data_IF_711860784306
#
_entry.id   IF_711860784306
#
_cell.length_a   1.000
_cell.length_b   1.000
_cell.length_c   1.000
_cell.angle_alpha   90.00
_cell.angle_beta   90.00
_cell.angle_gamma   90.00
#
_symmetry.space_group_name_H-M   'P 1'
#
loop_
_entity.id
_entity.type
_entity.pdbx_description
1 polymer ?
#
# COMPACT_ATOMS: atom_id res chain seq x y z
N UNK A 1 12.97 27.90 -10.14
CA UNK A 1 12.04 26.96 -10.92
C UNK A 1 12.69 25.60 -11.24
N UNK A 2 12.49 25.04 -10.45
CA UNK A 2 13.31 23.39 -10.94
C UNK A 2 13.06 22.15 -9.74
N UNK A 3 11.39 22.33 -9.63
CA UNK A 3 11.01 21.15 -9.00
C UNK A 3 11.08 20.04 -9.49
N UNK A 4 12.12 19.41 -9.75
CA UNK A 4 12.51 18.15 -10.24
C UNK A 4 11.71 17.56 -9.41
N UNK A 5 10.77 16.79 -10.04
CA UNK A 5 10.06 15.81 -9.21
C UNK A 5 10.76 14.32 -8.91
N UNK A 6 11.73 14.08 -7.99
CA UNK A 6 12.49 13.21 -7.86
C UNK A 6 11.39 11.76 -7.75
N UNK A 7 11.02 11.68 -8.74
CA UNK A 7 10.80 10.22 -8.76
C UNK A 7 11.74 9.39 -8.40
N UNK A 8 11.22 8.71 -7.09
CA UNK A 8 12.26 8.48 -6.48
C UNK A 8 12.44 6.74 -7.59
N UNK A 9 13.58 7.02 -7.44
CA UNK A 9 14.43 5.70 -8.24
C UNK A 9 14.42 4.51 -7.01
N UNK A 10 13.31 3.92 -7.45
CA UNK A 10 12.52 2.31 -7.24
C UNK A 10 13.03 1.41 -8.36
N UNK A 11 14.38 1.24 -8.54
CA UNK A 11 15.23 -0.33 -9.27
C UNK A 11 14.12 -0.40 -9.96
N UNK A 12 14.25 -1.21 -11.03
CA UNK A 12 13.26 -1.83 -12.24
C UNK A 12 12.93 -3.50 -12.01
N UNK A 13 12.59 -3.79 -10.86
CA UNK A 13 11.83 -5.21 -10.10
C UNK A 13 10.29 -4.69 -10.12
N UNK A 14 9.69 -5.88 -11.15
CA UNK A 14 8.50 -5.80 -11.87
C UNK A 14 7.67 -5.64 -10.48
N UNK A 15 6.91 -4.70 -10.58
CA UNK A 15 6.00 -3.75 -9.40
C UNK A 15 5.25 -4.60 -9.26
N UNK A 16 4.50 -5.07 -8.58
CA UNK A 16 3.51 -5.99 -8.15
C UNK A 16 2.51 -5.41 -8.37
N UNK A 17 2.33 -3.83 -7.63
CA UNK A 17 1.43 -2.40 -7.59
C UNK A 17 2.40 -1.12 -8.01
N UNK A 18 1.94 -0.48 -8.13
CA UNK A 18 2.24 0.91 -8.87
C UNK A 18 1.62 2.16 -7.49
N UNK A 19 1.73 3.21 -7.08
CA UNK A 19 1.30 4.51 -6.34
C UNK A 19 0.30 4.97 -7.22
N UNK A 20 -0.91 5.38 -7.06
CA UNK A 20 -1.27 6.42 -8.01
C UNK A 20 -1.39 7.59 -7.18
N UNK A 21 -0.36 8.13 -7.08
CA UNK A 21 -0.52 9.62 -6.70
C UNK A 21 -1.58 10.79 -7.60
N UNK A 22 -2.65 11.54 -6.93
CA UNK A 22 -3.02 12.71 -7.60
C UNK A 22 -2.39 13.99 -7.12
N UNK A 23 -2.13 14.80 -7.60
CA UNK A 23 -1.11 16.02 -7.09
C UNK A 23 -2.47 16.46 -5.92
N UNK A 24 -2.29 16.98 -5.10
CA UNK A 24 -3.08 17.50 -3.95
C UNK A 24 -4.17 16.73 -2.85
N UNK A 25 -4.16 15.46 -3.65
CA UNK A 25 -4.54 14.11 -2.00
C UNK A 25 -4.03 13.53 -1.43
N UNK A 26 -3.92 13.64 0.21
CA UNK A 26 -2.91 12.94 0.79
C UNK A 26 -2.98 11.47 0.10
N UNK A 27 -1.42 11.07 0.00
CA UNK A 27 -1.20 10.76 -0.70
C UNK A 27 -1.02 8.98 -0.57
N UNK A 28 -2.01 8.14 -0.98
CA UNK A 28 -2.46 6.71 -0.48
C UNK A 28 -3.11 5.60 -1.58
N UNK A 29 -3.28 5.94 -3.03
CA UNK A 29 -4.08 5.01 -3.86
C UNK A 29 -2.77 3.85 -4.47
N UNK A 30 -3.16 2.89 -3.96
CA UNK A 30 -2.75 1.88 -4.65
C UNK A 30 -3.07 0.97 -5.90
N UNK A 31 -2.35 0.87 -6.55
CA UNK A 31 -3.08 0.63 -8.44
C UNK A 31 -2.16 -1.29 -8.09
N UNK A 32 -3.25 -2.21 -8.19
CA UNK A 32 -2.55 -3.29 -8.58
C UNK A 32 -2.25 -3.80 -10.02
N UNK A 33 -0.87 -4.21 -10.42
CA UNK A 33 -0.57 -4.52 -11.89
C UNK A 33 -0.28 -6.00 -11.78
N UNK A 34 -0.32 -6.85 -10.80
CA UNK A 34 0.27 -8.36 -10.98
C UNK A 34 -1.43 -9.20 -10.70
N UNK A 35 -1.22 -10.74 -10.69
CA UNK A 35 -2.23 -11.31 -10.11
C UNK A 35 -3.73 -11.27 -11.01
N UNK A 36 -4.43 -12.10 -9.50
CA UNK A 36 -6.08 -11.81 -10.09
C UNK A 36 -6.66 -10.80 -10.22
N UNK A 37 -5.98 -9.55 -9.24
CA UNK A 37 -6.57 -8.09 -8.99
C UNK A 37 -5.68 -7.27 -9.52
N UNK A 38 -5.20 -7.68 -10.93
CA UNK A 38 -4.34 -6.60 -11.96
C UNK A 38 -5.36 -5.73 -12.73
N UNK A 39 -5.39 -4.60 -12.08
CA UNK A 39 -5.97 -3.74 -13.00
C UNK A 39 -7.25 -3.05 -11.31
N UNK A 40 -7.40 -3.72 -10.48
CA UNK A 40 -8.00 -2.84 -9.27
C UNK A 40 -7.45 -1.85 -8.87
N UNK A 41 -7.81 -0.33 -8.59
CA UNK A 41 -7.30 0.81 -7.84
C UNK A 41 -7.93 0.76 -6.57
N UNK A 42 -7.23 0.43 -5.55
CA UNK A 42 -7.64 0.69 -4.06
C UNK A 42 -7.14 2.26 -3.31
N UNK A 43 -8.01 2.71 -2.44
CA UNK A 43 -7.31 3.94 -1.43
C UNK A 43 -6.73 3.36 -0.38
N UNK A 44 -5.88 3.43 0.36
CA UNK A 44 -5.94 2.91 2.00
C UNK A 44 -6.09 4.40 2.59
N UNK A 45 -5.87 4.34 3.61
CA UNK A 45 -6.26 5.12 4.51
C UNK A 45 -5.60 5.28 5.88
N UNK A 46 -6.04 5.27 7.25
CA UNK A 46 -5.18 5.64 8.18
C UNK A 46 -4.90 4.01 8.43
N UNK A 47 -3.51 3.94 8.48
CA UNK A 47 -2.74 2.89 8.86
C UNK A 47 -2.88 2.59 10.49
N UNK A 48 -3.09 1.66 11.05
CA UNK A 48 -3.02 1.81 12.40
C UNK A 48 -2.79 0.54 12.77
N UNK A 49 -1.57 -0.24 14.05
CA UNK A 49 -0.93 -1.15 14.55
C UNK A 49 -1.94 -1.33 15.81
N UNK A 50 -2.60 -2.50 15.60
CA UNK A 50 -3.21 -2.76 17.25
C UNK A 50 -2.21 -2.78 18.47
N UNK A 51 -3.03 -2.64 19.69
CA UNK A 51 -1.59 -2.23 20.89
C UNK A 51 -1.39 -4.14 21.43
N UNK A 52 -2.25 -4.71 21.31
CA UNK A 52 -1.52 -5.71 21.71
C UNK A 52 -1.01 -6.89 21.10
N UNK A 53 -0.33 -7.70 20.58
CA UNK A 53 0.23 -8.49 20.08
C UNK A 53 -0.86 -9.95 20.09
N UNK A 54 -0.81 -10.49 19.07
CA UNK A 54 -1.58 -11.22 19.26
C UNK A 54 -1.07 -13.06 19.91
N UNK A 55 -1.76 -13.89 20.19
CA UNK A 55 -1.06 -15.01 21.05
C UNK A 55 0.13 -15.69 20.29
N UNK A 56 0.01 -15.41 18.88
CA UNK A 56 1.09 -15.84 18.14
C UNK A 56 2.27 -14.75 17.48
N UNK A 57 2.35 -13.92 18.42
CA UNK A 57 3.90 -13.28 18.56
C UNK A 57 3.15 -11.86 17.31
N UNK A 58 2.61 -12.03 16.17
CA UNK A 58 1.54 -10.99 15.38
C UNK A 58 1.46 -9.77 15.57
N UNK A 59 1.75 -9.05 14.92
CA UNK A 59 1.42 -7.69 15.54
C UNK A 59 0.03 -6.96 14.52
N UNK A 60 -1.16 -7.53 15.04
CA UNK A 60 -2.66 -7.30 14.05
C UNK A 60 -2.28 -5.90 13.61
N UNK A 61 -1.79 -5.27 12.15
CA UNK A 61 -2.53 -4.31 11.35
C UNK A 61 -3.80 -3.98 11.00
N UNK A 62 -4.42 -2.68 11.51
CA UNK A 62 -5.77 -2.35 10.60
C UNK A 62 -5.66 -0.67 10.07
N UNK A 63 -6.22 -1.17 8.97
CA UNK A 63 -6.07 -0.19 7.57
C UNK A 63 -7.43 -0.30 7.17
N UNK A 64 -8.17 1.19 7.27
CA UNK A 64 -8.73 1.46 6.21
C UNK A 64 -9.08 1.44 4.59
N UNK A 65 -9.50 0.65 4.19
CA UNK A 65 -9.15 0.56 2.26
C UNK A 65 -10.74 0.62 1.56
N UNK A 66 -10.57 1.63 0.14
CA UNK A 66 -11.71 1.90 -0.24
C UNK A 66 -11.18 1.72 -1.44
N UNK A 67 -11.63 0.52 -2.86
CA UNK A 67 -12.11 0.24 -3.71
C UNK A 67 -11.91 1.29 -4.69
N UNK A 68 -11.23 2.01 -5.33
CA UNK A 68 -12.14 3.10 -6.31
C UNK A 68 -12.07 2.72 -7.70
N UNK A 69 -11.11 1.66 -8.31
CA UNK A 69 -11.61 1.13 -9.25
C UNK A 69 -11.32 -0.26 -9.42
N UNK A 70 -12.53 -1.01 -10.02
CA UNK A 70 -12.54 -2.39 -10.04
C UNK A 70 -12.83 -2.80 -11.38
N UNK A 71 -12.06 -3.03 -12.19
CA UNK A 71 -12.19 -3.05 -13.86
C UNK A 71 -12.96 -5.00 -13.84
N UNK A 72 -12.40 -5.89 -13.17
CA UNK A 72 -13.13 -7.03 -12.78
C UNK A 72 -14.02 -7.45 -11.98
N UNK A 73 -14.68 -6.36 -11.42
CA UNK A 73 -15.79 -6.57 -10.68
C UNK A 73 -15.80 -8.06 -9.83
N UNK A 74 -14.57 -7.67 -8.98
CA UNK A 74 -14.27 -8.98 -8.18
C UNK A 74 -14.75 -8.20 -6.48
N UNK A 75 -15.72 -9.40 -6.32
CA UNK A 75 -15.99 -9.20 -4.33
C UNK A 75 -14.54 -9.12 -3.67
N UNK A 76 -13.95 -7.68 -3.55
CA UNK A 76 -13.32 -7.32 -2.38
C UNK A 76 -13.43 -6.48 -1.46
N UNK A 77 -14.61 -6.33 -1.28
CA UNK A 77 -15.36 -5.95 0.13
C UNK A 77 -15.25 -6.79 1.60
N UNK A 78 -15.02 -7.86 1.62
CA UNK A 78 -14.80 -8.37 2.62
C UNK A 78 -14.13 -9.69 2.39
N UNK A 79 -12.87 -9.72 1.12
CA UNK A 79 -12.04 -10.81 1.08
C UNK A 79 -10.74 -10.23 1.63
N UNK A 80 -10.82 -12.01 2.55
CA UNK A 80 -9.89 -11.82 3.40
C UNK A 80 -8.65 -12.50 3.20
N UNK A 81 -8.26 -12.61 1.63
CA UNK A 81 -7.31 -13.42 0.63
C UNK A 81 -6.77 -11.78 0.57
N UNK A 82 -7.80 -11.00 -0.27
CA UNK A 82 -6.99 -9.80 -1.07
C UNK A 82 -6.73 -9.09 0.38
N UNK A 83 -7.54 -8.33 1.47
CA UNK A 83 -7.48 -8.19 2.49
C UNK A 83 -5.56 -8.20 2.95
N UNK A 84 -5.30 -9.50 3.61
CA UNK A 84 -4.34 -10.20 3.88
C UNK A 84 -3.21 -9.90 2.62
N UNK A 85 -3.40 -10.10 1.66
CA UNK A 85 -2.86 -9.69 0.82
C UNK A 85 -2.44 -8.35 0.99
N UNK A 86 -3.00 -7.19 0.10
CA UNK A 86 -2.86 -5.90 0.66
C UNK A 86 -1.89 -5.46 1.72
N UNK A 87 -2.15 -6.25 3.01
CA UNK A 87 -1.85 -5.43 4.52
C UNK A 87 -0.33 -6.12 4.13
N UNK A 88 0.00 -7.24 3.79
CA UNK A 88 1.57 -7.58 3.88
C UNK A 88 1.91 -6.66 2.80
N UNK A 89 1.80 -6.46 1.57
CA UNK A 89 1.87 -5.25 0.67
C UNK A 89 2.28 -4.21 1.26
N UNK A 90 1.31 -3.44 2.31
CA UNK A 90 1.28 -2.12 2.74
C UNK A 90 2.45 -2.41 4.02
N UNK A 91 2.82 -3.39 4.45
CA UNK A 91 3.76 -3.75 5.82
C UNK A 91 5.26 -3.63 4.49
N UNK A 92 5.01 -4.26 3.36
CA UNK A 92 6.21 -4.32 3.03
C UNK A 92 7.14 -2.84 2.48
N UNK A 93 5.61 -2.16 1.80
CA UNK A 93 5.68 -0.71 1.50
C UNK A 93 6.59 0.33 2.87
N UNK A 94 5.72 -0.19 4.16
CA UNK A 94 6.19 0.67 4.97
C UNK A 94 7.82 0.31 5.23
N UNK A 95 8.08 -0.83 5.40
CA UNK A 95 8.89 -1.45 5.75
C UNK A 95 10.44 -1.05 4.38
N UNK A 96 10.04 -0.85 3.30
CA UNK A 96 10.67 -0.17 2.09
C UNK A 96 11.37 1.23 2.18
N UNK A 97 10.10 2.04 2.70
CA UNK A 97 9.96 3.51 3.25
C UNK A 97 11.01 3.95 4.46
N UNK A 98 10.77 2.69 4.87
CA UNK A 98 11.18 3.29 6.58
C UNK A 98 12.96 2.71 6.17
N UNK A 99 13.42 1.85 5.57
CA UNK A 99 14.77 1.40 4.73
C UNK A 99 15.23 2.34 3.80
N UNK A 100 14.66 2.69 2.96
CA UNK A 100 14.89 3.84 1.83
C UNK A 100 15.83 4.79 2.62
N UNK A 101 15.07 5.59 3.94
CA UNK A 101 15.86 6.33 4.62
C UNK A 101 15.59 8.14 4.70
N UNK A 102 14.04 8.57 5.42
CA UNK A 102 13.74 9.29 5.56
C UNK A 102 13.04 9.67 7.42
N UNK A 103 13.87 8.43 8.00
CA UNK A 103 13.63 8.72 9.37
C UNK A 103 15.11 8.99 9.58
N UNK A 104 15.28 10.53 9.66
CA UNK A 104 16.12 11.12 10.73
C UNK A 104 16.26 10.90 11.82
N UNK A 105 16.40 9.60 12.08
CA UNK A 105 16.59 9.59 13.82
C UNK A 105 17.85 10.90 14.00
N UNK A 106 17.27 11.85 14.53
CA UNK A 106 17.61 12.93 15.30
C UNK A 106 17.05 13.01 16.31
#
# INVERSE_FOLDING_TARGET
>A
MNTQDENLHTDQKSKRYTFAQREGDDFSCIKLTEGKYAGVVYHYGKVGFAKDENKDGTLPMKFDYTIKQNPNNLDLNENVEFLNYIGDLLIEILEQQLKDGTAVIA
#
